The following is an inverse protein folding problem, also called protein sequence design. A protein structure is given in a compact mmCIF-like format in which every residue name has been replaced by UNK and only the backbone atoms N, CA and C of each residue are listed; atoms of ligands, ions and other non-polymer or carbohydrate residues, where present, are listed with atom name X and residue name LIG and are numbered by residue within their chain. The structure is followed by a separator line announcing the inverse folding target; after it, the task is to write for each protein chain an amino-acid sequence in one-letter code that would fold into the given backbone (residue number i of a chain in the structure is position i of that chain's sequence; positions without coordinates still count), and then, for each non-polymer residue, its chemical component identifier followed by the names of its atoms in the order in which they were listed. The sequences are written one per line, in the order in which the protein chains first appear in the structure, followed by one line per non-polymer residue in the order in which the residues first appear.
data_IF_838803061538
#
_entry.id   IF_838803061538
#
_cell.length_a   1.000
_cell.length_b   1.000
_cell.length_c   1.000
_cell.angle_alpha   90.00
_cell.angle_beta   90.00
_cell.angle_gamma   90.00
#
_symmetry.space_group_name_H-M   'P 1'
#
loop_
_entity.id
_entity.type
_entity.pdbx_description
1 polymer ?
#
# COMPACT_ATOMS: atom_id res chain seq x y z
N UNK A 1 -18.12 12.61 51.20
CA UNK A 1 -17.63 11.56 50.39
C UNK A 1 -18.27 11.51 49.50
N UNK A 2 -17.32 11.81 47.85
CA UNK A 2 -17.42 11.84 46.98
C UNK A 2 -16.64 10.70 46.36
N UNK A 3 -17.60 9.42 45.84
CA UNK A 3 -16.45 8.76 45.17
C UNK A 3 -16.48 9.23 43.84
N UNK A 4 -15.38 9.74 43.33
CA UNK A 4 -14.75 9.54 42.38
C UNK A 4 -14.76 8.51 41.62
N UNK A 5 -15.64 7.62 40.47
CA UNK A 5 -15.84 6.64 39.84
C UNK A 5 -14.05 6.94 39.02
N UNK A 6 -13.15 6.48 39.16
CA UNK A 6 -12.51 6.02 38.22
C UNK A 6 -12.97 5.34 37.13
N UNK A 7 -12.67 5.87 35.83
CA UNK A 7 -12.69 5.37 34.47
C UNK A 7 -11.55 4.56 34.71
N UNK A 8 -11.45 3.98 35.17
CA UNK A 8 -10.58 2.32 34.52
C UNK A 8 -11.04 1.94 33.24
N UNK A 9 -10.83 2.26 32.31
CA UNK A 9 -11.06 1.83 30.89
C UNK A 9 -10.28 0.00 30.74
N UNK A 10 -11.15 -0.42 30.35
CA UNK A 10 -10.53 -1.99 30.44
C UNK A 10 -9.32 -2.12 29.25
N UNK A 11 -8.09 -1.58 29.47
CA UNK A 11 -6.83 -1.46 28.30
C UNK A 11 -6.87 -2.75 27.82
N UNK A 12 -7.44 -3.95 27.83
CA UNK A 12 -6.99 -5.30 27.36
C UNK A 12 -7.49 -5.35 25.93
N UNK A 13 -8.15 -4.39 25.49
CA UNK A 13 -8.75 -5.08 24.13
C UNK A 13 -8.60 -4.31 22.97
N UNK A 14 -8.08 -3.07 23.44
CA UNK A 14 -8.28 -1.65 22.65
C UNK A 14 -6.38 -1.73 21.83
N UNK A 15 -6.33 -1.98 20.58
CA UNK A 15 -4.93 -2.36 19.69
C UNK A 15 -5.02 -0.89 18.65
N UNK A 16 -6.10 0.19 19.07
CA UNK A 16 -5.98 1.27 17.77
C UNK A 16 -6.03 2.68 18.94
N UNK A 17 -5.41 3.62 18.47
CA UNK A 17 -5.22 4.65 19.39
C UNK A 17 -5.27 6.00 17.94
N UNK A 18 -6.08 6.66 18.40
CA UNK A 18 -6.39 8.09 17.67
C UNK A 18 -6.11 9.13 18.87
N UNK A 19 -4.55 9.79 18.37
CA UNK A 19 -4.16 10.40 19.53
C UNK A 19 -4.54 12.28 18.45
N UNK A 20 -5.05 12.84 19.88
CA UNK A 20 -5.30 14.50 19.06
C UNK A 20 -6.95 14.78 18.58
N UNK A 21 -7.05 13.68 18.89
CA UNK A 21 -8.89 13.33 18.39
C UNK A 21 -9.50 14.48 18.67
N UNK A 22 -9.16 15.36 19.70
CA UNK A 22 -10.49 16.43 19.35
C UNK A 22 -12.32 16.58 19.74
N UNK A 23 -12.67 17.30 18.57
CA UNK A 23 -14.12 16.95 18.35
C UNK A 23 -14.23 16.19 17.06
N UNK A 24 -13.29 15.18 16.91
CA UNK A 24 -13.31 14.32 15.89
C UNK A 24 -13.35 12.77 16.38
N UNK A 25 -13.82 12.23 17.07
CA UNK A 25 -13.19 10.85 17.58
C UNK A 25 -13.25 9.85 16.49
N UNK A 26 -13.01 8.43 16.44
CA UNK A 26 -13.05 7.93 15.56
C UNK A 26 -13.70 5.98 16.09
N UNK A 27 -14.60 5.81 15.30
CA UNK A 27 -15.08 4.37 16.19
C UNK A 27 -13.98 3.19 16.01
N UNK A 28 -13.83 2.31 16.61
CA UNK A 28 -12.79 1.41 16.93
C UNK A 28 -11.69 2.10 17.22
N UNK A 29 -11.31 2.72 17.95
CA UNK A 29 -10.03 3.62 18.10
C UNK A 29 -10.59 3.96 19.60
N UNK A 30 -9.29 3.96 20.30
CA UNK A 30 -9.56 5.06 21.61
C UNK A 30 -8.66 5.92 21.34
N UNK A 31 -9.64 7.16 21.68
CA UNK A 31 -9.58 8.26 21.11
C UNK A 31 -8.78 9.36 22.24
N UNK A 32 -7.78 9.72 22.13
CA UNK A 32 -7.28 10.42 23.54
C UNK A 32 -6.54 11.84 23.17
N UNK A 33 -6.92 12.97 24.37
CA UNK A 33 -6.48 14.10 23.73
C UNK A 33 -6.99 14.72 25.38
N UNK A 34 -5.86 15.91 25.60
CA UNK A 34 -6.14 16.26 26.63
C UNK A 34 -7.60 16.99 27.21
N UNK A 35 -8.11 17.24 26.24
CA UNK A 35 -9.68 17.75 26.58
C UNK A 35 -10.11 16.43 27.34
N UNK A 36 -10.11 15.16 27.22
CA UNK A 36 -10.35 14.45 27.88
C UNK A 36 -9.42 13.94 29.27
N UNK A 37 -8.43 15.00 29.57
CA UNK A 37 -7.50 14.41 30.99
C UNK A 37 -6.35 13.70 30.13
N UNK A 38 -6.41 12.93 29.09
CA UNK A 38 -4.96 12.40 28.27
C UNK A 38 -4.35 12.54 27.34
N UNK A 39 -2.59 12.45 27.96
CA UNK A 39 -1.92 13.40 27.19
C UNK A 39 -1.15 11.54 26.01
N UNK A 40 -0.75 13.21 25.38
CA UNK A 40 -0.65 12.03 23.98
C UNK A 40 0.68 11.53 23.61
N UNK A 41 1.95 12.30 24.90
CA UNK A 41 3.27 11.82 24.99
C UNK A 41 3.45 12.13 26.51
N UNK A 42 3.68 11.38 26.88
CA UNK A 42 4.51 9.91 26.66
C UNK A 42 3.34 9.11 26.90
N UNK A 43 2.98 8.12 25.95
CA UNK A 43 1.71 7.56 26.18
C UNK A 43 1.95 6.56 27.34
N UNK A 44 1.17 5.78 28.11
CA UNK A 44 0.78 5.13 28.87
C UNK A 44 0.30 4.00 29.01
N UNK A 45 0.45 3.25 27.55
CA UNK A 45 0.47 2.01 27.34
C UNK A 45 1.60 1.25 27.28
N UNK A 46 1.02 -0.38 27.33
CA UNK A 46 2.82 -1.26 27.09
C UNK A 46 3.15 -1.65 25.43
N UNK A 47 4.58 -1.54 25.98
CA UNK A 47 5.05 -1.72 24.80
C UNK A 47 4.62 -2.63 24.11
N UNK A 48 4.33 -2.54 22.57
CA UNK A 48 3.96 -3.30 21.49
C UNK A 48 2.50 -4.08 21.54
N UNK A 49 1.67 -2.89 22.23
CA UNK A 49 0.69 -3.39 21.72
C UNK A 49 -0.42 -3.35 21.76
N UNK A 50 0.36 -2.07 20.51
CA UNK A 50 -0.74 -1.45 19.35
C UNK A 50 -0.33 -1.95 17.80
N UNK A 51 -1.82 -2.07 17.46
CA UNK A 51 -1.79 -2.24 15.80
C UNK A 51 -1.59 -1.19 15.05
N UNK A 52 -2.41 0.13 15.69
CA UNK A 52 -2.37 1.33 14.88
C UNK A 52 -2.43 2.19 15.77
N UNK A 53 -1.44 3.18 15.77
CA UNK A 53 -1.33 4.68 16.11
C UNK A 53 -1.65 5.62 14.97
N UNK A 54 -2.74 6.45 15.07
CA UNK A 54 -2.99 7.47 14.23
C UNK A 54 -2.54 9.22 15.41
N UNK A 55 -2.06 10.21 14.65
CA UNK A 55 -2.02 11.34 15.03
C UNK A 55 -2.29 12.01 13.86
N UNK A 56 -3.21 13.10 13.97
CA UNK A 56 -3.85 14.00 13.09
C UNK A 56 -3.52 15.40 13.47
N UNK A 57 -2.29 16.13 13.00
CA UNK A 57 -2.45 17.30 12.91
C UNK A 57 -1.69 17.40 14.55
N UNK A 58 -1.46 16.69 15.45
CA UNK A 58 -0.45 16.93 16.76
C UNK A 58 1.05 17.20 16.68
N UNK A 59 1.62 16.15 15.78
CA UNK A 59 3.18 16.07 15.89
C UNK A 59 3.61 17.88 15.84
N UNK A 60 3.36 18.62 14.65
CA UNK A 60 3.42 20.19 14.75
C UNK A 60 3.31 20.81 15.93
N UNK A 61 2.45 20.07 16.56
CA UNK A 61 2.72 20.74 18.47
C UNK A 61 4.20 20.88 19.21
N UNK A 62 4.72 20.04 19.37
CA UNK A 62 6.08 19.61 19.32
C UNK A 62 6.96 20.59 19.33
N UNK A 63 7.97 20.78 19.76
CA UNK A 63 8.98 21.78 19.97
C UNK A 63 9.91 20.65 18.83
N UNK A 64 10.69 20.56 17.39
CA UNK A 64 11.18 20.32 16.63
C UNK A 64 12.56 19.63 17.50
N UNK A 65 13.19 19.85 18.65
CA UNK A 65 14.22 19.18 19.49
C UNK A 65 13.36 17.97 20.19
N UNK A 66 11.93 18.23 20.21
CA UNK A 66 11.53 16.55 20.83
C UNK A 66 10.63 15.80 19.68
N UNK A 67 10.86 16.49 18.90
CA UNK A 67 9.67 15.54 17.23
C UNK A 67 10.10 13.77 17.61
N UNK A 68 11.51 13.66 17.39
CA UNK A 68 12.34 12.12 17.38
C UNK A 68 11.63 11.48 18.64
N UNK A 69 12.37 11.99 20.06
CA UNK A 69 11.44 11.47 20.97
C UNK A 69 10.08 10.92 21.32
N UNK A 70 8.98 11.66 20.49
CA UNK A 70 7.89 11.57 20.89
C UNK A 70 7.44 10.17 19.81
N UNK A 71 8.21 10.51 18.27
CA UNK A 71 7.79 9.31 17.58
C UNK A 71 8.43 8.12 18.04
N UNK A 72 9.63 7.93 18.39
CA UNK A 72 9.89 6.53 19.30
C UNK A 72 9.47 6.62 20.33
N UNK A 73 8.61 7.06 21.32
CA UNK A 73 7.85 6.33 21.83
C UNK A 73 6.79 5.60 21.28
N UNK A 74 5.88 6.72 20.53
CA UNK A 74 4.99 5.83 19.61
C UNK A 74 5.36 4.93 18.76
N UNK A 75 6.46 4.92 18.26
CA UNK A 75 6.74 3.72 17.66
C UNK A 75 6.91 2.45 18.78
N UNK A 76 7.43 3.20 19.91
CA UNK A 76 7.64 2.06 20.90
C UNK A 76 6.64 0.55 21.26
N UNK A 77 5.54 1.71 21.14
CA UNK A 77 3.92 0.95 21.57
C UNK A 77 3.38 -0.14 20.44
N UNK A 78 3.97 0.31 18.99
CA UNK A 78 3.28 -0.33 18.57
C UNK A 78 3.82 -2.17 18.24
N UNK A 79 3.16 -2.80 17.72
CA UNK A 79 3.62 -4.09 17.77
C UNK A 79 4.64 -4.07 16.38
N UNK A 80 5.11 -5.43 16.36
CA UNK A 80 6.02 -5.06 14.99
C UNK A 80 5.23 -5.16 13.52
N UNK A 81 5.30 -4.81 12.45
CA UNK A 81 4.01 -4.68 11.74
C UNK A 81 3.06 -3.39 12.26
N UNK A 82 3.09 -3.23 13.27
CA UNK A 82 1.74 -2.04 13.53
C UNK A 82 2.74 -1.12 13.09
N UNK A 83 0.93 -0.31 12.51
CA UNK A 83 0.99 1.10 11.51
C UNK A 83 1.11 2.58 12.21
N UNK A 84 2.11 3.14 12.08
CA UNK A 84 1.51 4.87 12.96
C UNK A 84 1.04 5.91 11.24
N UNK A 85 0.27 6.50 11.71
CA UNK A 85 -0.14 7.08 10.47
C UNK A 85 -0.18 8.79 11.07
N UNK A 86 0.58 9.48 10.61
CA UNK A 86 0.51 11.16 10.71
C UNK A 86 0.28 11.73 10.31
N UNK A 87 -0.32 13.11 9.92
CA UNK A 87 -0.96 13.91 9.41
C UNK A 87 -0.25 15.66 10.07
N UNK A 88 0.14 16.29 8.82
CA UNK A 88 0.89 17.62 9.42
C UNK A 88 0.64 18.81 8.30
N UNK A 89 0.88 19.62 8.88
CA UNK A 89 0.25 21.12 7.99
C UNK A 89 1.73 20.49 6.87
N UNK A 90 1.67 20.38 5.52
CA UNK A 90 3.02 20.57 4.63
C UNK A 90 2.65 22.22 4.35
N UNK A 91 4.50 21.86 4.44
CA UNK A 91 5.06 23.49 4.34
C UNK A 91 5.12 24.08 2.77
N UNK A 92 5.44 22.50 1.83
CA UNK A 92 5.46 22.89 0.48
C UNK A 92 4.71 23.30 -0.16
N UNK A 93 3.30 22.60 0.27
CA UNK A 93 2.24 23.17 -0.36
C UNK A 93 1.75 24.54 0.07
N UNK A 94 1.71 24.97 1.39
CA UNK A 94 1.43 26.01 1.62
C UNK A 94 2.10 27.33 1.37
N UNK A 95 3.39 27.36 1.46
CA UNK A 95 4.51 28.15 0.54
C UNK A 95 3.87 28.04 -1.30
N UNK A 96 3.60 26.91 -2.11
CA UNK A 96 3.20 27.19 -3.51
C UNK A 96 2.15 27.61 -3.33
N UNK A 97 0.58 27.78 -2.61
CA UNK A 97 0.02 28.18 -2.49
C UNK A 97 0.20 29.85 -2.36
N UNK A 98 0.45 30.34 -1.10
CA UNK A 98 1.26 31.21 -0.74
C UNK A 98 1.77 32.25 -2.24
N UNK A 99 3.06 31.36 -3.04
CA UNK A 99 3.11 32.09 -4.21
C UNK A 99 2.15 32.30 -4.93
N UNK A 100 1.72 31.50 -5.78
CA UNK A 100 0.26 31.06 -6.30
C UNK A 100 -0.27 32.50 -6.17
N UNK A 101 -0.27 33.18 -5.17
CA UNK A 101 -1.41 34.29 -4.79
C UNK A 101 -2.83 33.79 -4.54
N UNK A 102 -2.59 32.17 -3.73
CA UNK A 102 -4.22 32.01 -2.81
C UNK A 102 -4.23 32.97 -1.74
N UNK A 103 -5.13 33.00 -1.20
CA UNK A 103 -6.05 33.55 0.03
C UNK A 103 -6.07 32.27 1.31
N UNK A 104 -5.06 32.19 1.80
CA UNK A 104 -4.90 30.98 2.57
C UNK A 104 -4.30 31.84 3.98
N UNK A 105 -4.93 30.78 5.25
CA UNK A 105 -4.39 31.79 6.41
C UNK A 105 -2.97 31.14 6.90
N UNK A 106 -1.76 31.34 6.02
CA UNK A 106 -0.53 31.07 6.69
C UNK A 106 0.01 31.02 7.86
N UNK A 107 -0.52 32.08 8.40
CA UNK A 107 0.21 32.34 10.09
C UNK A 107 -0.13 31.06 11.01
N UNK A 108 -2.06 30.88 10.49
CA UNK A 108 -2.38 29.90 11.32
C UNK A 108 -1.44 28.66 11.22
N UNK A 109 -1.87 27.95 9.66
CA UNK A 109 -1.00 27.01 9.29
C UNK A 109 0.45 26.65 9.68
N UNK A 110 1.32 27.87 9.60
CA UNK A 110 2.73 27.65 10.10
C UNK A 110 2.82 27.89 11.32
N UNK A 111 2.20 28.71 12.18
CA UNK A 111 2.52 29.02 13.53
C UNK A 111 1.30 28.19 14.68
N UNK A 112 0.51 27.68 14.44
CA UNK A 112 -0.96 27.34 14.85
C UNK A 112 -1.63 28.69 15.19
N UNK A 113 -3.06 28.24 15.44
CA UNK A 113 -4.24 28.88 15.53
C UNK A 113 -3.99 30.04 16.96
N UNK A 114 -2.78 29.76 17.60
CA UNK A 114 -2.90 30.44 19.19
C UNK A 114 -3.91 30.72 19.55
N UNK A 115 -5.02 29.21 19.90
CA UNK A 115 -6.24 29.74 20.44
C UNK A 115 -5.91 29.37 22.17
N UNK A 116 -4.67 28.43 22.69
CA UNK A 116 -4.32 28.40 23.94
C UNK A 116 -2.54 28.32 23.39
N UNK A 117 -1.94 27.68 24.76
CA UNK A 117 -0.15 28.10 24.82
C UNK A 117 -0.37 26.44 24.22
N UNK A 118 -1.28 25.11 23.92
CA UNK A 118 -0.66 24.11 23.39
C UNK A 118 -1.36 24.43 21.71
N UNK A 119 -2.00 25.33 21.62
CA UNK A 119 -1.83 25.65 19.39
C UNK A 119 -1.42 26.10 19.57
N UNK A 120 0.32 26.00 19.37
CA UNK A 120 1.63 26.56 18.75
C UNK A 120 2.23 25.03 18.20
N UNK A 121 2.71 25.62 16.88
CA UNK A 121 3.38 25.27 16.03
C UNK A 121 5.13 25.18 16.15
N UNK A 122 5.75 24.05 16.87
CA UNK A 122 7.19 24.29 17.17
C UNK A 122 8.30 23.53 16.11
N UNK A 123 7.40 23.45 15.06
CA UNK A 123 8.31 22.26 13.93
C UNK A 123 7.00 22.69 12.92
N UNK A 124 7.84 22.86 11.59
CA UNK A 124 7.33 22.33 10.16
C UNK A 124 7.95 21.58 9.25
N UNK A 125 6.74 20.67 8.73
CA UNK A 125 7.26 19.69 7.67
C UNK A 125 7.20 19.89 6.33
N UNK A 126 7.84 19.63 5.68
CA UNK A 126 7.99 19.15 3.62
C UNK A 126 7.69 17.50 3.93
N UNK A 127 7.39 16.96 2.73
CA UNK A 127 7.83 15.61 2.76
C UNK A 127 8.78 14.68 3.20
N UNK A 128 10.04 15.43 2.38
CA UNK A 128 11.50 14.83 3.22
C UNK A 128 11.55 14.98 4.28
N UNK A 129 11.69 16.05 5.03
CA UNK A 129 11.57 16.24 5.92
C UNK A 129 11.23 15.26 7.37
N UNK A 130 9.50 14.70 6.83
CA UNK A 130 8.67 13.85 7.39
C UNK A 130 9.22 12.72 7.36
N UNK A 131 9.72 12.13 5.92
CA UNK A 131 10.18 11.06 5.79
C UNK A 131 11.51 10.16 6.45
N UNK A 132 12.45 11.71 6.58
CA UNK A 132 13.55 11.43 7.13
C UNK A 132 13.49 11.39 9.08
N UNK A 133 12.48 11.80 9.31
CA UNK A 133 11.68 11.87 10.72
C UNK A 133 11.46 10.39 11.07
N UNK A 134 10.11 10.02 10.23
CA UNK A 134 9.80 8.84 10.17
C UNK A 134 10.83 7.17 10.12
N UNK A 135 11.59 7.36 9.19
CA UNK A 135 13.09 6.44 9.05
C UNK A 135 13.94 6.26 9.88
N UNK A 136 14.08 7.56 10.93
CA UNK A 136 14.66 7.61 11.46
C UNK A 136 14.84 6.62 13.20
N UNK A 137 13.16 6.42 13.02
CA UNK A 137 12.74 6.10 14.23
C UNK A 137 12.53 4.55 14.28
N UNK A 138 12.94 3.85 12.95
CA UNK A 138 12.86 2.67 12.54
C UNK A 138 11.17 2.05 11.65
N UNK A 139 10.54 3.45 11.35
CA UNK A 139 9.73 2.86 10.22
C UNK A 139 10.13 2.80 8.68
N UNK A 140 9.35 1.70 7.97
CA UNK A 140 9.43 1.56 7.06
C UNK A 140 8.06 1.48 6.41
N UNK A 141 8.60 1.26 4.66
CA UNK A 141 7.38 1.15 4.02
C UNK A 141 6.33 2.27 4.27
N UNK A 142 7.11 3.16 3.86
CA UNK A 142 6.83 4.70 4.53
C UNK A 142 5.83 4.99 3.21
N UNK A 143 4.22 5.72 3.08
CA UNK A 143 3.73 6.10 1.97
C UNK A 143 2.43 6.60 2.29
N UNK A 144 1.83 7.58 1.61
CA UNK A 144 0.67 8.29 1.64
C UNK A 144 -0.72 7.42 2.13
N UNK A 145 -1.30 7.98 3.01
CA UNK A 145 -2.57 7.86 3.42
C UNK A 145 -3.83 8.78 3.08
N UNK A 146 -5.27 8.30 3.35
CA UNK A 146 -5.98 9.35 3.17
C UNK A 146 -7.27 8.81 4.23
N UNK A 147 -7.12 9.97 4.84
CA UNK A 147 -8.19 10.15 5.92
C UNK A 147 -10.07 9.81 5.76
N UNK A 148 -9.84 8.87 6.64
CA UNK A 148 -11.64 8.08 6.68
C UNK A 148 -12.57 9.04 7.21
N UNK A 149 -12.39 10.10 8.26
CA UNK A 149 -12.91 10.72 8.50
C UNK A 149 -12.53 12.51 8.48
N UNK A 150 -13.80 13.30 8.65
CA UNK A 150 -13.08 14.83 8.02
C UNK A 150 -13.02 15.70 8.72
N UNK A 151 -11.64 15.43 9.50
CA UNK A 151 -10.74 16.31 10.00
C UNK A 151 -9.83 16.66 9.42
N UNK A 152 -8.67 17.44 10.38
CA UNK A 152 -7.30 18.18 9.81
C UNK A 152 -7.07 17.53 8.55
N UNK A 153 -6.69 15.99 8.80
CA UNK A 153 -5.89 14.94 8.00
C UNK A 153 -6.72 15.00 6.62
N UNK A 154 -8.43 15.74 6.17
CA UNK A 154 -8.68 16.12 4.76
C UNK A 154 -8.08 16.99 4.40
N UNK A 155 -7.93 18.20 5.38
CA UNK A 155 -7.41 19.74 4.32
C UNK A 155 -6.44 19.77 3.67
N UNK A 156 -6.72 20.36 2.22
CA UNK A 156 -6.21 20.28 0.95
C UNK A 156 -4.24 20.24 1.35
N UNK A 157 -3.88 21.41 2.35
CA UNK A 157 -2.56 21.29 2.80
C UNK A 157 -2.16 19.99 3.93
N UNK A 158 -2.79 19.35 3.73
CA UNK A 158 -2.25 18.37 4.76
C UNK A 158 -1.38 17.69 3.69
N UNK A 159 -0.24 16.74 4.41
CA UNK A 159 1.06 16.12 4.39
C UNK A 159 0.06 14.70 5.42
N UNK A 160 -0.15 13.46 4.52
CA UNK A 160 -0.05 12.41 5.51
C UNK A 160 0.32 11.38 4.85
N UNK A 161 1.41 11.03 5.76
CA UNK A 161 1.89 9.83 5.49
C UNK A 161 2.13 8.84 6.82
N UNK A 162 2.28 7.28 6.72
CA UNK A 162 2.26 6.06 7.32
C UNK A 162 3.69 5.47 7.42
N UNK A 163 3.46 4.34 7.88
CA UNK A 163 4.72 3.72 8.23
C UNK A 163 4.73 2.63 9.10
N UNK A 164 5.29 1.32 8.87
CA UNK A 164 5.04 0.65 9.62
C UNK A 164 6.60 -0.05 10.98
N UNK A 165 6.07 -0.27 11.86
CA UNK A 165 7.24 -0.54 12.48
C UNK A 165 7.69 -1.82 12.27
N UNK A 166 9.41 -1.85 11.92
CA UNK A 166 10.17 -3.01 11.63
C UNK A 166 10.09 -4.16 12.44
N UNK A 167 9.26 -5.40 11.81
CA UNK A 167 9.29 -6.63 12.27
C UNK A 167 10.90 -6.99 12.53
N UNK A 168 11.02 -7.66 13.90
CA UNK A 168 12.95 -8.26 13.95
C UNK A 168 12.97 -9.06 13.25
N UNK A 169 12.01 -10.36 12.36
CA UNK A 169 12.60 -10.68 11.83
C UNK A 169 11.61 -10.47 10.57
N UNK A 170 12.07 -10.42 9.23
CA UNK A 170 11.12 -11.30 8.03
C UNK A 170 10.86 -12.04 8.33
N UNK A 171 9.89 -12.64 7.35
CA UNK A 171 9.73 -14.59 7.00
C UNK A 171 10.26 -14.81 6.36
N UNK A 172 10.22 -16.11 5.93
CA UNK A 172 11.38 -16.48 4.98
C UNK A 172 10.81 -16.30 3.57
N UNK A 173 11.38 -15.50 2.65
CA UNK A 173 10.37 -15.46 1.17
C UNK A 173 11.52 -15.78 0.16
N UNK A 174 10.51 -16.43 -0.57
CA UNK A 174 11.70 -17.00 -2.29
C UNK A 174 10.69 -15.93 -3.53
N UNK A 175 11.26 -14.86 -4.15
CA UNK A 175 10.90 -14.75 -5.01
C UNK A 175 10.35 -16.19 -6.24
N UNK A 176 9.34 -15.64 -7.55
CA UNK A 176 9.39 -16.39 -8.74
C UNK A 176 8.96 -15.50 -9.78
N UNK A 177 9.82 -15.84 -10.68
CA UNK A 177 9.08 -15.09 -12.07
C UNK A 177 9.17 -15.78 -13.36
N UNK A 178 8.31 -15.79 -13.84
CA UNK A 178 8.59 -16.09 -15.50
C UNK A 178 8.91 -14.77 -16.33
N UNK A 179 10.22 -14.98 -17.28
CA UNK A 179 10.74 -14.41 -17.80
C UNK A 179 10.65 -13.92 -19.63
N UNK A 180 9.89 -13.15 -20.01
CA UNK A 180 10.50 -13.23 -21.56
C UNK A 180 11.92 -13.33 -21.96
N UNK A 181 12.29 -13.50 -23.10
CA UNK A 181 13.87 -13.18 -23.66
C UNK A 181 14.31 -12.06 -23.69
N UNK A 182 13.46 -10.96 -23.77
CA UNK A 182 13.48 -9.51 -23.68
C UNK A 182 12.48 -8.97 -22.47
N UNK A 183 13.18 -8.20 -21.80
CA UNK A 183 12.35 -7.29 -20.52
C UNK A 183 12.64 -6.03 -19.99
N UNK A 184 12.38 -5.09 -19.26
CA UNK A 184 12.71 -4.00 -19.40
C UNK A 184 13.63 -3.66 -18.49
N UNK A 185 14.43 -2.68 -18.83
CA UNK A 185 16.02 -2.81 -17.76
C UNK A 185 15.67 -1.71 -16.76
N UNK A 186 14.11 -1.07 -16.78
CA UNK A 186 13.45 -0.58 -15.28
C UNK A 186 13.32 -1.33 -14.43
N UNK A 187 12.21 -2.19 -14.82
CA UNK A 187 12.55 -3.58 -13.89
C UNK A 187 13.35 -3.89 -13.23
N UNK A 188 14.50 -4.07 -14.23
CA UNK A 188 15.63 -5.05 -13.70
C UNK A 188 16.40 -4.74 -12.65
N UNK A 189 16.88 -3.17 -12.89
CA UNK A 189 17.41 -2.14 -11.81
C UNK A 189 16.40 -2.48 -10.18
N UNK A 190 15.33 -1.50 -10.48
CA UNK A 190 14.20 -1.73 -9.08
C UNK A 190 14.18 -3.11 -8.56
N UNK A 191 13.98 -4.18 -9.38
CA UNK A 191 14.00 -5.23 -8.43
C UNK A 191 15.08 -6.36 -7.81
N UNK A 192 16.10 -6.31 -9.24
CA UNK A 192 17.16 -6.34 -8.17
C UNK A 192 18.10 -5.98 -7.25
N UNK A 193 17.90 -4.75 -7.34
CA UNK A 193 18.21 -3.47 -5.92
C UNK A 193 17.31 -3.55 -4.89
N UNK A 194 16.15 -4.18 -5.09
CA UNK A 194 15.08 -4.34 -3.67
C UNK A 194 15.15 -5.66 -3.21
N UNK A 195 15.38 -6.86 -4.10
CA UNK A 195 15.32 -8.30 -3.85
C UNK A 195 16.99 -8.78 -3.26
N UNK A 196 18.09 -7.83 -3.20
CA UNK A 196 19.47 -7.83 -3.20
C UNK A 196 19.64 -7.18 -1.87
N UNK A 197 18.72 -5.92 -1.42
CA UNK A 197 18.85 -5.38 0.04
C UNK A 197 18.30 -6.55 0.94
N UNK A 198 16.74 -6.68 0.94
CA UNK A 198 15.95 -7.55 1.53
C UNK A 198 16.50 -9.25 1.46
N UNK A 199 17.43 -8.80 0.73
CA UNK A 199 17.90 -11.04 0.80
C UNK A 199 17.28 -12.19 0.18
N UNK A 200 16.19 -11.36 -0.25
CA UNK A 200 14.99 -12.45 -0.97
C UNK A 200 15.53 -13.35 -2.31
N UNK A 201 16.13 -14.40 -2.47
CA UNK A 201 16.38 -15.50 -3.38
C UNK A 201 15.37 -14.89 -4.66
N UNK A 202 15.95 -15.12 -5.97
CA UNK A 202 15.00 -14.97 -7.23
C UNK A 202 14.89 -16.20 -7.79
N UNK A 203 14.03 -16.87 -8.07
CA UNK A 203 14.17 -18.55 -8.96
C UNK A 203 13.34 -18.04 -10.41
N UNK A 204 13.70 -17.78 -11.39
CA UNK A 204 13.52 -17.37 -12.43
C UNK A 204 13.46 -18.52 -13.96
N UNK A 205 12.58 -18.57 -15.01
CA UNK A 205 12.40 -19.85 -15.84
C UNK A 205 11.75 -18.43 -17.05
N UNK A 206 12.90 -19.25 -18.54
CA UNK A 206 12.34 -18.34 -19.48
C UNK A 206 12.10 -19.08 -20.37
N UNK A 207 11.19 -18.77 -21.41
CA UNK A 207 10.29 -19.79 -22.15
C UNK A 207 9.51 -19.29 -22.93
N UNK A 208 8.04 -19.59 -23.93
CA UNK A 208 7.45 -19.67 -24.91
C UNK A 208 5.87 -19.34 -24.00
N UNK A 209 6.17 -20.34 -23.41
CA UNK A 209 4.72 -20.21 -22.19
C UNK A 209 4.73 -19.77 -20.62
N UNK A 210 4.23 -18.85 -20.02
CA UNK A 210 4.59 -17.72 -18.93
C UNK A 210 3.95 -19.12 -17.69
N UNK A 211 3.18 -19.99 -18.12
CA UNK A 211 2.68 -20.91 -16.96
C UNK A 211 3.17 -21.79 -16.87
N UNK A 212 4.32 -22.47 -18.07
CA UNK A 212 5.00 -23.50 -17.88
C UNK A 212 6.54 -22.91 -17.18
N UNK A 213 7.00 -22.29 -17.76
CA UNK A 213 8.33 -21.45 -16.82
C UNK A 213 7.92 -20.67 -15.27
N UNK A 214 6.77 -20.78 -15.09
CA UNK A 214 6.33 -20.01 -14.03
C UNK A 214 6.10 -21.22 -12.95
N UNK A 215 5.06 -22.12 -13.31
CA UNK A 215 5.58 -23.59 -12.76
C UNK A 215 6.72 -24.31 -11.92
N UNK A 216 7.74 -24.16 -13.19
CA UNK A 216 8.96 -24.67 -12.61
C UNK A 216 9.86 -23.53 -11.57
N UNK A 217 9.52 -22.74 -11.75
CA UNK A 217 9.59 -21.82 -10.79
C UNK A 217 9.75 -22.07 -9.57
N UNK A 218 8.24 -21.80 -9.27
CA UNK A 218 7.78 -22.32 -8.32
C UNK A 218 8.03 -23.47 -7.60
N UNK A 219 8.12 -24.74 -8.13
CA UNK A 219 8.54 -25.89 -7.56
C UNK A 219 9.72 -26.10 -7.02
N UNK A 220 11.25 -25.22 -7.43
CA UNK A 220 12.55 -24.79 -7.28
C UNK A 220 12.66 -24.11 -6.07
N UNK A 221 11.65 -22.84 -6.04
CA UNK A 221 11.44 -22.19 -5.11
C UNK A 221 10.89 -23.20 -3.59
N UNK A 222 9.82 -23.81 -3.62
CA UNK A 222 9.58 -24.51 -2.89
C UNK A 222 10.19 -25.66 -1.95
N UNK A 223 10.78 -25.99 -2.98
CA UNK A 223 12.03 -27.25 -2.54
C UNK A 223 12.96 -26.64 -1.49
N UNK A 224 13.19 -24.93 -1.11
CA UNK A 224 13.82 -24.16 -0.30
C UNK A 224 13.00 -24.24 0.69
N UNK A 225 11.83 -24.78 0.82
CA UNK A 225 11.21 -24.35 2.03
C UNK A 225 11.00 -23.09 2.46
N UNK A 226 10.41 -21.86 1.88
CA UNK A 226 10.15 -20.48 2.29
C UNK A 226 8.82 -20.95 3.07
N UNK A 227 8.89 -19.80 3.95
CA UNK A 227 7.20 -19.24 4.35
C UNK A 227 6.57 -18.89 3.37
N UNK A 228 6.80 -17.74 2.49
CA UNK A 228 6.03 -17.07 1.64
C UNK A 228 6.99 -17.45 0.01
N UNK A 229 6.45 -17.51 -0.78
CA UNK A 229 6.45 -17.35 -2.75
C UNK A 229 5.91 -15.53 -2.84
N UNK A 230 6.74 -14.82 -3.46
CA UNK A 230 6.55 -13.81 -3.89
C UNK A 230 6.30 -13.82 -5.39
N UNK A 231 5.73 -13.45 -6.07
CA UNK A 231 5.34 -13.44 -7.37
C UNK A 231 6.13 -11.93 -8.22
N UNK A 232 6.57 -12.19 -9.02
CA UNK A 232 7.27 -11.04 -9.83
C UNK A 232 6.43 -11.36 -11.64
N UNK A 233 6.29 -9.87 -12.00
CA UNK A 233 6.41 -9.71 -13.43
C UNK A 233 7.12 -9.05 -14.01
N UNK A 234 7.81 -8.95 -14.90
CA UNK A 234 8.72 -8.54 -15.70
C UNK A 234 8.73 -7.19 -16.26
N UNK A 235 7.66 -6.73 -16.16
CA UNK A 235 7.12 -5.17 -16.33
C UNK A 235 6.24 -4.74 -15.25
N UNK A 236 6.32 -5.18 -14.01
CA UNK A 236 6.21 -4.29 -12.91
C UNK A 236 6.99 -3.82 -12.38
N UNK A 237 6.77 -2.65 -11.99
CA UNK A 237 7.74 -1.74 -11.46
C UNK A 237 7.01 -1.44 -9.65
N UNK A 238 8.24 -1.70 -8.85
CA UNK A 238 8.19 -1.73 -7.32
C UNK A 238 9.43 -1.66 -6.60
N UNK A 239 9.36 -0.64 -5.84
CA UNK A 239 10.45 -0.76 -4.38
C UNK A 239 10.71 -1.76 -3.44
N UNK A 240 11.82 -1.15 -2.47
CA UNK A 240 11.73 -1.72 -1.06
C UNK A 240 10.91 -1.90 -0.68
N UNK A 241 10.07 -0.30 -0.31
CA UNK A 241 9.01 -0.01 0.28
C UNK A 241 7.70 -0.89 0.26
N UNK A 242 7.32 -0.98 -1.20
CA UNK A 242 6.14 -2.09 -1.55
C UNK A 242 6.26 -3.29 -1.01
N UNK A 243 7.56 -3.63 -0.64
CA UNK A 243 7.75 -5.20 -0.35
C UNK A 243 7.84 -5.45 0.99
N UNK A 244 8.39 -4.29 1.37
CA UNK A 244 8.04 -4.14 2.69
C UNK A 244 6.62 -3.73 3.27
N UNK A 245 6.15 -2.97 3.11
CA UNK A 245 4.53 -2.82 2.96
C UNK A 245 3.75 -3.94 2.95
N UNK A 246 3.98 -4.85 1.53
CA UNK A 246 3.07 -6.01 1.92
C UNK A 246 3.59 -7.00 2.74
N UNK A 247 4.56 -7.58 3.07
CA UNK A 247 5.60 -8.21 4.48
C UNK A 247 4.92 -7.84 5.49
N UNK A 248 4.53 -6.48 5.73
CA UNK A 248 4.04 -6.15 6.94
C UNK A 248 2.31 -6.36 7.48
N UNK A 249 1.67 -5.72 6.10
CA UNK A 249 0.35 -6.00 5.45
C UNK A 249 0.24 -7.71 6.14
N UNK A 250 1.16 -8.77 5.53
CA UNK A 250 0.64 -9.84 5.74
C UNK A 250 1.04 -10.34 6.96
N UNK A 251 2.00 -9.91 7.63
CA UNK A 251 2.17 -9.83 9.43
C UNK A 251 0.53 -9.63 10.32
N UNK A 252 0.30 -8.24 9.83
CA UNK A 252 -1.14 -8.22 10.56
C UNK A 252 -1.99 -9.03 10.41
N UNK A 253 -2.15 -9.90 8.81
CA UNK A 253 -3.51 -10.80 8.73
C UNK A 253 -3.13 -11.42 8.65
N UNK A 254 -2.86 -12.49 9.52
CA UNK A 254 -2.19 -14.22 9.55
C UNK A 254 -3.08 -14.74 9.32
N UNK A 255 -4.60 -14.56 8.54
CA UNK A 255 -5.44 -15.07 7.78
C UNK A 255 -5.54 -15.11 6.58
N UNK A 256 -4.59 -14.23 5.79
CA UNK A 256 -4.79 -13.64 4.48
C UNK A 256 -3.65 -14.95 4.05
N UNK A 257 -4.44 -15.53 2.97
CA UNK A 257 -3.44 -16.45 2.19
C UNK A 257 -2.19 -16.36 1.71
N UNK A 258 -2.79 -15.54 0.67
CA UNK A 258 -2.50 -14.69 -0.49
C UNK A 258 -2.81 -13.37 -0.60
N UNK A 259 -1.66 -12.25 -0.73
CA UNK A 259 -1.80 -10.70 -0.86
C UNK A 259 -1.47 -10.24 -1.85
N UNK A 260 -1.97 -9.72 -2.69
CA UNK A 260 -1.08 -9.07 -4.10
C UNK A 260 -1.68 -7.43 -3.82
N UNK A 261 -0.35 -6.69 -4.18
CA UNK A 261 -0.11 -5.42 -4.63
C UNK A 261 -1.61 -4.73 -5.40
N UNK A 262 -1.71 -3.21 -5.50
CA UNK A 262 -2.82 -2.57 -6.40
C UNK A 262 -2.08 -2.10 -7.41
N UNK A 263 -2.53 -3.01 -8.62
CA UNK A 263 -1.76 -2.69 -10.08
C UNK A 263 -3.23 -2.48 -11.24
N UNK A 264 -2.88 -1.99 -12.04
CA UNK A 264 -4.20 -1.56 -13.24
C UNK A 264 -3.53 -2.43 -14.74
N UNK A 265 -4.63 -2.54 -15.11
CA UNK A 265 -4.27 -2.46 -17.05
C UNK A 265 -3.26 -2.19 -17.41
N UNK A 266 -3.25 -2.53 -18.62
CA UNK A 266 -1.76 -1.86 -19.44
C UNK A 266 -2.62 -0.90 -20.73
N UNK A 267 -3.96 -0.92 -21.16
CA UNK A 267 -4.62 -1.01 -21.88
C UNK A 267 -6.14 -0.31 -21.13
N UNK A 268 -6.37 0.21 -19.98
CA UNK A 268 -7.58 -0.06 -19.19
C UNK A 268 -7.35 1.10 -18.17
N UNK A 269 -8.09 2.23 -17.40
CA UNK A 269 -7.70 2.43 -16.23
C UNK A 269 -8.46 1.67 -14.94
N UNK A 270 -8.53 0.28 -15.25
CA UNK A 270 -9.25 -0.46 -14.58
C UNK A 270 -8.33 -1.24 -13.52
N UNK A 271 -8.62 -1.30 -12.23
CA UNK A 271 -7.59 -2.33 -11.68
C UNK A 271 -7.62 -3.63 -11.96
N UNK A 272 -6.37 -4.32 -11.73
CA UNK A 272 -6.03 -5.65 -12.59
C UNK A 272 -6.25 -6.55 -11.44
N UNK A 273 -7.58 -6.77 -10.85
CA UNK A 273 -8.38 -7.65 -10.06
C UNK A 273 -10.04 -7.66 -10.19
N UNK A 274 -10.33 -8.88 -9.97
CA UNK A 274 -12.06 -9.06 -9.54
C UNK A 274 -12.15 -9.15 -7.85
N UNK A 275 -13.27 -8.40 -7.10
CA UNK A 275 -13.58 -8.65 -5.91
C UNK A 275 -14.91 -9.28 -6.16
N UNK A 276 -15.25 -9.81 -4.59
CA UNK A 276 -16.57 -10.26 -4.60
C UNK A 276 -17.63 -9.23 -3.83
N UNK A 277 -18.49 -9.22 -5.00
CA UNK A 277 -19.50 -8.41 -4.87
C UNK A 277 -20.42 -8.66 -3.41
N UNK A 278 -21.41 -8.14 -2.84
CA UNK A 278 -22.21 -7.95 -1.74
C UNK A 278 -22.97 -9.18 -1.92
N UNK A 279 -23.45 -9.96 -2.68
CA UNK A 279 -24.26 -10.89 -3.42
C UNK A 279 -23.56 -11.94 -3.92
N UNK A 280 -21.75 -12.23 -3.44
CA UNK A 280 -21.37 -13.31 -3.49
C UNK A 280 -20.39 -13.54 -4.99
N UNK A 281 -20.70 -12.33 -6.19
CA UNK A 281 -20.57 -12.72 -7.54
C UNK A 281 -19.51 -11.91 -7.54
N UNK A 282 -18.54 -12.04 -8.69
CA UNK A 282 -17.41 -11.31 -8.91
C UNK A 282 -17.21 -10.36 -9.82
N UNK A 283 -17.07 -9.28 -9.39
CA UNK A 283 -17.48 -8.07 -9.63
C UNK A 283 -15.88 -6.83 -10.66
N UNK A 284 -15.70 -6.72 -11.84
CA UNK A 284 -14.56 -5.98 -12.12
C UNK A 284 -15.03 -4.51 -12.16
N UNK A 285 -16.21 -4.10 -12.27
CA UNK A 285 -16.28 -2.67 -11.77
C UNK A 285 -15.53 -2.49 -9.89
N UNK A 286 -14.66 -1.92 -9.80
CA UNK A 286 -14.31 -1.45 -8.54
C UNK A 286 -14.86 -0.12 -8.17
N UNK A 287 -15.60 0.02 -7.30
CA UNK A 287 -16.28 1.01 -6.25
C UNK A 287 -14.36 1.76 -5.62
N UNK A 288 -14.92 3.00 -5.41
CA UNK A 288 -14.45 3.98 -4.93
C UNK A 288 -13.70 3.45 -3.08
N UNK A 289 -15.09 2.91 -2.61
CA UNK A 289 -15.19 2.13 -1.10
C UNK A 289 -14.33 0.75 -1.30
N UNK A 290 -13.96 0.53 -2.24
CA UNK A 290 -13.48 -1.12 -2.20
C UNK A 290 -12.10 -0.17 -2.08
N UNK A 291 -11.77 0.76 -3.11
CA UNK A 291 -10.18 1.04 -2.78
C UNK A 291 -10.13 1.63 -1.56
N UNK A 292 -10.44 2.24 -1.23
CA UNK A 292 -10.11 3.09 -0.07
C UNK A 292 -9.56 2.45 1.38
N UNK A 293 -10.29 0.63 1.29
CA UNK A 293 -9.90 -0.02 2.06
C UNK A 293 -8.78 -0.36 2.50
N UNK A 294 -7.82 -0.68 3.29
CA UNK A 294 -6.57 -1.13 3.22
C UNK A 294 -6.28 -2.58 2.56
N UNK A 295 -7.24 -3.17 3.05
CA UNK A 295 -7.27 -4.51 2.23
C UNK A 295 -8.49 -5.02 1.57
N UNK A 296 -8.81 -5.61 0.29
CA UNK A 296 -9.95 -5.64 -0.48
C UNK A 296 -9.95 -7.36 -0.49
N UNK A 297 -10.52 -8.08 -0.24
CA UNK A 297 -11.10 -9.45 -0.67
C UNK A 297 -11.42 -9.48 -1.76
N UNK A 298 -10.22 -10.37 -2.64
CA UNK A 298 -10.74 -10.81 -4.18
C UNK A 298 -10.96 -11.82 -4.72
N UNK A 299 -10.98 -11.92 -5.69
CA UNK A 299 -11.35 -13.58 -6.72
C UNK A 299 -10.38 -13.74 -7.36
N UNK A 300 -9.55 -12.75 -7.68
CA UNK A 300 -8.52 -12.87 -8.88
C UNK A 300 -7.62 -11.74 -8.32
N UNK A 301 -6.22 -11.97 -8.74
CA UNK A 301 -5.50 -10.74 -8.95
C UNK A 301 -3.90 -11.02 -9.73
N UNK A 302 -3.38 -10.15 -10.09
CA UNK A 302 -2.00 -10.43 -11.23
C UNK A 302 -1.00 -11.55 -10.27
N UNK A 303 0.20 -11.62 -11.33
CA UNK A 303 1.36 -11.57 -10.14
C UNK A 303 2.12 -11.27 -10.55
N UNK A 304 1.99 -9.72 -10.48
CA UNK A 304 3.18 -9.11 -11.12
C UNK A 304 4.06 -8.63 -9.62
N UNK A 305 2.95 -8.24 -8.20
CA UNK A 305 3.94 -8.27 -7.37
C UNK A 305 2.84 -8.91 -6.24
N UNK A 306 2.74 -10.35 -5.94
CA UNK A 306 1.75 -11.18 -4.89
C UNK A 306 2.57 -11.54 -4.18
N UNK A 307 2.89 -11.79 -2.95
CA UNK A 307 2.90 -12.85 -1.72
C UNK A 307 1.69 -13.74 -1.67
N UNK A 308 2.40 -14.75 -1.54
CA UNK A 308 1.43 -16.35 -1.36
C UNK A 308 1.77 -17.25 -0.52
N UNK A 309 1.27 -17.35 0.53
CA UNK A 309 2.17 -18.64 1.80
C UNK A 309 2.43 -19.84 1.05
N UNK A 310 3.10 -20.37 1.25
CA UNK A 310 4.18 -21.48 0.55
C UNK A 310 3.49 -22.52 0.93
N UNK A 311 3.23 -22.93 2.10
CA UNK A 311 2.27 -23.91 2.50
C UNK A 311 0.73 -24.17 1.60
N UNK A 312 -0.19 -23.08 1.59
CA UNK A 312 -0.86 -23.19 0.60
C UNK A 312 -0.43 -23.69 -0.58
N UNK A 313 0.04 -23.31 -1.34
CA UNK A 313 0.69 -23.85 -2.33
C UNK A 313 0.97 -25.11 -2.65
N UNK A 314 1.97 -25.43 -1.48
CA UNK A 314 1.80 -26.72 -1.69
C UNK A 314 0.73 -28.04 -1.66
N UNK A 315 -0.22 -27.59 -0.64
CA UNK A 315 -1.65 -28.21 -0.80
C UNK A 315 -2.18 -28.30 -1.70
N UNK A 316 -2.53 -27.24 -2.36
CA UNK A 316 -2.87 -26.71 -3.81
C UNK A 316 -3.02 -27.95 -5.25
N UNK A 317 -4.30 -28.43 -5.97
CA UNK A 317 -3.90 -29.85 -6.65
C UNK A 317 -3.70 -29.01 -7.99
N UNK A 318 -2.95 -30.12 -8.55
CA UNK A 318 -2.19 -29.31 -10.12
C UNK A 318 -3.26 -30.35 -10.80
N UNK A 319 -3.11 -29.16 -12.31
CA UNK A 319 -2.51 -28.60 -12.62
C UNK A 319 -2.50 -27.11 -11.88
N UNK A 320 -1.30 -26.49 -11.38
CA UNK A 320 -1.76 -25.13 -10.34
C UNK A 320 -2.11 -23.50 -11.83
N UNK A 321 -1.93 -24.08 -13.04
CA UNK A 321 -2.41 -23.04 -14.37
C UNK A 321 -2.82 -23.60 -15.30
N UNK A 322 -3.79 -23.63 -15.70
CA UNK A 322 -4.73 -24.77 -16.66
C UNK A 322 -5.21 -23.66 -17.74
N UNK A 323 -5.12 -23.30 -18.77
CA UNK A 323 -6.21 -22.55 -19.45
C UNK A 323 -6.95 -22.89 -20.40
N UNK A 324 -8.10 -22.44 -20.41
CA UNK A 324 -8.95 -23.80 -21.23
C UNK A 324 -9.94 -22.33 -21.98
N UNK A 325 -10.38 -23.28 -23.76
CA UNK A 325 -10.98 -22.33 -24.47
C UNK A 325 -12.46 -22.01 -23.94
N UNK A 326 -13.14 -21.41 -24.92
CA UNK A 326 -14.83 -21.49 -24.43
C UNK A 326 -15.19 -22.72 -24.89
N UNK A 327 -16.84 -23.28 -24.56
CA UNK A 327 -17.41 -24.19 -24.85
C UNK A 327 -17.42 -24.33 -26.40
N UNK A 328 -17.18 -23.13 -27.27
CA UNK A 328 -16.87 -23.69 -28.35
C UNK A 328 -15.86 -24.19 -28.92
N UNK A 329 -14.84 -24.17 -28.46
CA UNK A 329 -13.57 -24.22 -28.45
C UNK A 329 -12.72 -23.69 -28.99
N UNK A 330 -13.31 -22.26 -29.04
CA UNK A 330 -12.21 -21.04 -29.61
C UNK A 330 -11.68 -20.22 -28.55
N UNK A 331 -10.53 -19.73 -28.81
CA UNK A 331 -9.91 -18.65 -27.30
C UNK A 331 -10.16 -17.43 -28.03
N UNK A 332 -11.51 -16.99 -27.84
CA UNK A 332 -12.23 -15.91 -27.34
C UNK A 332 -12.34 -15.18 -26.49
N UNK A 333 -13.27 -14.24 -26.10
CA UNK A 333 -13.24 -13.53 -25.28
C UNK A 333 -13.96 -13.77 -23.66
N UNK A 334 -14.68 -15.14 -23.96
CA UNK A 334 -14.77 -15.84 -22.28
C UNK A 334 -14.11 -16.97 -22.07
N UNK A 335 -12.97 -17.14 -22.86
CA UNK A 335 -11.81 -18.22 -22.55
C UNK A 335 -11.56 -18.56 -20.85
N UNK A 336 -10.98 -19.13 -20.66
CA UNK A 336 -10.31 -18.88 -19.17
C UNK A 336 -8.70 -19.14 -19.43
N UNK A 337 -7.93 -18.05 -18.99
CA UNK A 337 -7.10 -18.12 -19.01
C UNK A 337 -6.09 -18.29 -17.54
N UNK A 338 -4.44 -19.02 -17.79
CA UNK A 338 -3.97 -19.80 -16.56
C UNK A 338 -4.21 -19.18 -15.17
N UNK A 339 -3.79 -17.73 -15.32
CA UNK A 339 -3.69 -16.71 -13.96
C UNK A 339 -5.15 -16.96 -13.53
N UNK A 340 -6.36 -16.86 -13.92
CA UNK A 340 -7.27 -17.11 -13.78
C UNK A 340 -7.92 -18.31 -12.96
N UNK A 341 -7.46 -19.49 -14.11
CA UNK A 341 -7.74 -20.74 -13.38
C UNK A 341 -7.18 -20.78 -12.00
N UNK A 342 -5.61 -20.48 -11.94
CA UNK A 342 -4.98 -20.69 -10.69
C UNK A 342 -6.01 -19.80 -9.31
N UNK A 343 -6.26 -18.54 -10.30
CA UNK A 343 -7.15 -18.10 -8.50
C UNK A 343 -8.46 -18.70 -8.46
N UNK A 344 -9.03 -19.40 -9.02
CA UNK A 344 -10.27 -20.11 -9.44
C UNK A 344 -10.39 -21.23 -8.64
N UNK A 345 -8.96 -22.03 -8.90
CA UNK A 345 -8.64 -23.26 -8.03
C UNK A 345 -8.08 -22.87 -6.68
N UNK A 346 -7.56 -21.81 -6.11
CA UNK A 346 -7.15 -21.39 -4.90
C UNK A 346 -8.30 -21.22 -3.82
N UNK A 347 -9.47 -20.17 -4.61
CA UNK A 347 -10.63 -19.73 -3.93
C UNK A 347 -11.57 -21.70 -3.72
N UNK A 348 -11.67 -22.29 -4.57
CA UNK A 348 -12.17 -23.76 -4.58
C UNK A 348 -11.63 -24.54 -3.25
N UNK A 349 -10.32 -24.50 -3.03
CA UNK A 349 -9.50 -25.27 -1.80
C UNK A 349 -9.72 -24.29 -0.66
N UNK A 350 -10.55 -23.42 -0.90
CA UNK A 350 -11.11 -22.56 0.50
C UNK A 350 -10.05 -21.99 0.88
N UNK A 351 -9.20 -21.01 -0.08
CA UNK A 351 -8.15 -20.24 0.42
C UNK A 351 -8.13 -18.69 -0.16
N UNK A 352 -7.80 -18.11 0.78
CA UNK A 352 -8.37 -16.55 0.76
C UNK A 352 -7.28 -15.48 -0.23
N UNK A 353 -7.63 -14.58 -0.96
CA UNK A 353 -6.92 -13.71 -1.45
C UNK A 353 -7.52 -12.12 -1.41
N UNK A 354 -6.60 -11.49 -0.72
CA UNK A 354 -6.46 -10.15 -0.65
C UNK A 354 -5.72 -9.45 -1.65
N UNK A 355 -6.49 -8.11 -1.96
CA UNK A 355 -5.76 -6.71 -2.79
C UNK A 355 -5.20 -5.95 -1.04
N UNK A 356 -3.65 -5.54 -1.69
CA UNK A 356 -3.84 -4.18 -0.93
C UNK A 356 -3.33 -2.75 -1.28
N UNK A 357 -4.99 -2.49 -1.57
CA UNK A 357 -4.98 -1.04 -1.65
C UNK A 357 -4.10 0.05 -1.69
N UNK A 358 -3.14 -0.02 -0.51
CA UNK A 358 -2.18 1.18 -0.46
C UNK A 358 -0.97 0.79 -0.68
N UNK A 359 -1.14 -0.62 -1.86
CA UNK A 359 0.61 -0.19 -1.81
C UNK A 359 0.44 -0.56 -3.46
N UNK A 360 0.34 0.36 -4.52
CA UNK A 360 0.44 0.44 -5.69
C UNK A 360 1.22 0.86 -6.28
N UNK A 361 1.54 -0.05 -7.43
CA UNK A 361 2.68 -0.82 -8.03
C UNK A 361 2.34 -0.36 -9.77
N UNK A 362 3.72 -0.19 -10.47
CA UNK A 362 3.99 0.65 -11.56
C UNK A 362 3.24 -0.75 -12.84
N UNK A 363 3.09 -0.90 -13.79
CA UNK A 363 2.44 -1.47 -15.22
C UNK A 363 3.55 -0.82 -16.14
N UNK A 364 4.91 -0.92 -16.77
CA UNK A 364 5.45 -0.73 -17.93
C UNK A 364 5.05 -1.31 -19.12
N UNK A 365 4.37 -0.54 -19.65
CA UNK A 365 3.86 -0.23 -20.77
C UNK A 365 4.65 0.56 -22.45
N UNK A 366 4.15 0.20 -23.55
CA UNK A 366 5.21 1.01 -24.70
C UNK A 366 3.75 1.63 -25.20
N UNK A 367 4.51 3.01 -25.25
CA UNK A 367 3.75 3.99 -25.87
C UNK A 367 4.31 5.12 -27.03
N UNK A 368 3.44 5.00 -28.13
CA UNK A 368 3.91 5.58 -29.10
C UNK A 368 3.71 7.04 -28.99
N UNK A 369 5.01 8.06 -28.98
CA UNK A 369 5.20 9.42 -28.71
C UNK A 369 5.04 10.35 -29.95
N UNK A 370 3.70 11.27 -30.25
CA UNK A 370 3.58 12.11 -31.53
C UNK A 370 3.84 13.33 -30.97
N UNK A 371 4.57 14.40 -31.72
CA UNK A 371 4.41 15.49 -31.66
C UNK A 371 3.05 16.53 -31.98
N UNK A 372 2.55 17.20 -31.22
CA UNK A 372 1.44 17.78 -31.38
C UNK A 372 1.82 19.35 -32.41
N UNK A 373 0.69 20.08 -32.28
CA UNK A 373 0.67 21.28 -32.96
C UNK A 373 0.95 22.69 -32.16
N UNK A 374 1.51 22.05 -30.12
CA UNK A 374 2.22 23.12 -29.71
C UNK A 374 3.13 22.44 -29.44
N UNK A 375 4.16 21.75 -30.33
CA UNK A 375 5.84 21.08 -30.35
C UNK A 375 5.61 20.43 -28.72
N UNK A 376 4.32 20.44 -28.00
CA UNK A 376 4.70 19.16 -27.02
C UNK A 376 4.28 17.61 -27.45
N UNK A 377 3.65 17.11 -26.36
CA UNK A 377 3.49 15.39 -26.87
C UNK A 377 1.86 14.92 -26.71
N UNK A 378 1.27 14.47 -27.55
CA UNK A 378 0.03 13.51 -27.70
C UNK A 378 1.09 11.93 -27.69
N UNK A 379 0.21 10.80 -26.82
CA UNK A 379 0.40 9.99 -26.67
C UNK A 379 -0.20 8.61 -27.38
N UNK A 380 -0.16 7.40 -27.58
CA UNK A 380 -0.85 7.14 -28.11
C UNK A 380 -0.67 5.02 -28.14
N UNK A 381 -1.31 4.60 -27.61
CA UNK A 381 -0.74 2.80 -27.25
C UNK A 381 -0.80 2.59 -28.92
N UNK A 382 0.17 1.40 -29.00
CA UNK A 382 0.30 0.75 -30.66
C UNK A 382 -0.75 -0.25 -30.90
N UNK A 383 -1.54 -0.51 -30.37
CA UNK A 383 -2.53 -0.82 -31.26
C UNK A 383 -3.88 -0.10 -31.28
N UNK A 384 -3.88 1.04 -30.76
CA UNK A 384 -5.31 2.26 -31.22
C UNK A 384 -4.37 2.79 -32.93
N UNK A 385 -2.86 3.13 -32.63
CA UNK A 385 -2.14 3.12 -34.34
C UNK A 385 -2.23 2.40 -35.23
N UNK A 386 -2.43 0.98 -35.20
CA UNK A 386 -2.95 -0.35 -35.99
C UNK A 386 -4.25 -0.23 -36.36
N UNK A 387 -5.09 0.40 -35.70
CA UNK A 387 -6.72 0.49 -36.05
C UNK A 387 -6.89 2.18 -36.90
N UNK A 388 -6.23 3.13 -36.60
CA UNK A 388 -6.66 4.77 -36.34
C UNK A 388 -6.23 5.30 -37.16
N UNK A 389 -4.68 5.36 -36.80
CA UNK A 389 -3.33 5.49 -37.49
C UNK A 389 -2.74 6.68 -36.53
N UNK A 390 -2.40 7.89 -37.29
CA UNK A 390 -1.67 8.95 -36.45
C UNK A 390 -2.76 9.66 -35.68
N UNK A 391 -2.67 10.26 -34.21
CA UNK A 391 -3.79 10.78 -33.89
C UNK A 391 -4.26 12.46 -34.38
N UNK A 392 -5.35 12.71 -34.44
CA UNK A 392 -5.91 13.84 -35.25
C UNK A 392 -4.93 15.09 -35.02
N UNK A 393 -4.46 15.19 -33.35
CA UNK A 393 -3.79 16.17 -32.93
C UNK A 393 -1.78 16.21 -33.02
N UNK A 394 -1.54 15.23 -33.79
CA UNK A 394 -0.47 15.23 -34.22
C UNK A 394 0.59 15.90 -35.13
N UNK A 395 1.09 16.22 -35.21
CA UNK A 395 1.70 17.40 -36.04
C UNK A 395 2.13 17.13 -37.22
N UNK A 396 1.23 17.95 -38.47
CA UNK A 396 1.11 17.30 -39.72
C UNK A 396 1.38 18.58 -40.45
#
# INVERSE_FOLDING_TARGET
MNEAAENVVDIHQVTKLNLGSGDCPMEGYQNIDRKNGCEVYPLLVEPESLDEIRASHVLEHFSHTKVQKVLFDWVEKLKPGGVLKIAVPDFEKIARAYLAGQQIPVQGYVMGGHVDDDDKHGVVFDREALIDELSSVGLIGISDWVSEISDCAALPISLNLQGFKKPDSWPKVHAVMSTPRLGWNDFWGKALETLSIMKICLTKHTGAFWEQCLTRALDEALARNPEYILTLDYDTIFDINDVQALLSVAARNPEADAIAALQVHRQQSTPLMTVKGADGENVSEISYEVLSTELAPAATAHFGLTLIKAQKLRELSRPWFHGSPESSGEWGDNRIDPDISFWKSWERAGNSLYIANRIPVGHLEVMIRWPDRNLTATYQHPNDYHQDGKPEDSWR
#
